data_IF_523285848710
#
_entry.id   IF_523285848710
#
_cell.length_a   1.000
_cell.length_b   1.000
_cell.length_c   1.000
_cell.angle_alpha   90.00
_cell.angle_beta   90.00
_cell.angle_gamma   90.00
#
_symmetry.space_group_name_H-M   'P 1'
#
loop_
_entity.id
_entity.type
_entity.pdbx_description
1 polymer ?
#
# COMPACT_ATOMS: atom_id res chain seq x y z
N UNK A 1 -19.93 -26.48 -22.86
CA UNK A 1 -18.72 -26.38 -22.34
C UNK A 1 -18.05 -24.81 -23.04
N UNK A 2 -18.58 -23.53 -22.45
CA UNK A 2 -18.01 -22.55 -22.89
C UNK A 2 -17.27 -22.09 -21.77
N UNK A 3 -15.57 -22.32 -21.61
CA UNK A 3 -15.35 -21.84 -20.33
C UNK A 3 -14.62 -20.80 -20.40
N UNK A 4 -13.85 -20.43 -21.55
CA UNK A 4 -13.08 -19.03 -21.82
C UNK A 4 -12.84 -18.34 -22.70
N UNK A 5 -14.07 -17.36 -22.81
CA UNK A 5 -13.79 -16.17 -23.79
C UNK A 5 -13.00 -15.61 -23.55
N UNK A 6 -11.96 -15.27 -23.92
CA UNK A 6 -10.95 -14.61 -24.20
C UNK A 6 -11.26 -12.90 -23.87
N UNK A 7 -11.39 -12.22 -23.30
CA UNK A 7 -11.96 -11.15 -23.24
C UNK A 7 -10.67 -10.31 -24.27
N UNK A 8 -10.43 -9.93 -25.65
CA UNK A 8 -9.78 -8.88 -25.94
C UNK A 8 -9.90 -7.72 -25.68
N UNK A 9 -8.92 -6.74 -24.71
CA UNK A 9 -9.28 -5.48 -24.61
C UNK A 9 -8.62 -5.40 -26.12
N UNK A 10 -9.17 -4.12 -26.62
CA UNK A 10 -9.05 -3.19 -28.22
C UNK A 10 -8.17 -2.34 -27.05
N UNK A 11 -7.22 -2.38 -26.98
CA UNK A 11 -5.67 -1.37 -26.78
C UNK A 11 -5.46 -0.56 -27.70
N UNK A 12 -5.71 -0.65 -29.07
CA UNK A 12 -5.78 0.35 -29.98
C UNK A 12 -5.96 1.41 -29.26
N UNK A 13 -5.07 2.35 -29.18
CA UNK A 13 -5.38 4.02 -28.78
C UNK A 13 -5.39 4.25 -27.49
N UNK A 14 -5.44 3.55 -26.96
CA UNK A 14 -5.41 3.58 -25.23
C UNK A 14 -4.17 3.15 -24.25
N UNK A 15 -3.22 3.58 -24.17
CA UNK A 15 -2.07 3.55 -23.40
C UNK A 15 -2.62 4.16 -22.35
N UNK A 16 -2.43 3.44 -21.40
CA UNK A 16 -2.40 3.60 -19.81
C UNK A 16 -1.51 4.75 -19.60
N UNK A 17 -2.16 5.58 -18.78
CA UNK A 17 -0.42 6.93 -18.91
C UNK A 17 0.19 5.77 -17.73
N UNK A 18 1.85 6.18 -18.41
CA UNK A 18 2.54 5.87 -17.06
C UNK A 18 2.36 6.58 -15.76
N UNK A 19 2.66 5.38 -15.33
CA UNK A 19 2.13 5.96 -13.62
C UNK A 19 3.55 6.66 -12.81
N UNK A 20 3.58 7.40 -12.48
CA UNK A 20 4.09 8.28 -12.36
C UNK A 20 3.92 8.55 -10.28
N UNK A 21 4.25 8.16 -9.14
CA UNK A 21 3.63 8.11 -8.01
C UNK A 21 3.83 10.01 -7.59
N UNK A 22 3.13 10.66 -7.25
CA UNK A 22 3.76 11.86 -6.42
C UNK A 22 3.43 11.79 -5.23
N UNK A 23 4.63 12.71 -4.80
CA UNK A 23 4.90 13.35 -3.28
C UNK A 23 3.90 13.46 -2.79
N UNK A 24 3.77 13.12 -1.24
CA UNK A 24 2.32 13.55 -0.66
C UNK A 24 3.09 13.70 0.78
N UNK A 25 2.03 14.89 1.34
CA UNK A 25 2.35 15.04 2.90
C UNK A 25 2.81 13.50 3.44
N UNK A 26 3.63 14.00 4.58
CA UNK A 26 3.95 12.69 5.27
C UNK A 26 4.85 11.66 4.48
N UNK A 27 5.16 11.78 3.46
CA UNK A 27 5.79 10.63 3.11
C UNK A 27 7.76 11.12 3.20
N UNK A 28 8.00 9.71 3.57
CA UNK A 28 9.55 9.91 3.85
C UNK A 28 10.47 9.66 2.81
N UNK A 29 11.66 10.59 2.44
CA UNK A 29 12.40 10.78 0.86
C UNK A 29 13.73 10.17 1.55
N UNK A 30 14.64 9.44 0.87
CA UNK A 30 15.80 9.73 0.81
C UNK A 30 16.20 10.40 -0.33
N UNK A 31 17.12 11.44 -0.09
CA UNK A 31 17.79 12.30 -1.70
C UNK A 31 19.03 12.04 -1.66
N UNK A 32 18.96 12.06 -2.82
CA UNK A 32 20.94 12.06 -3.06
C UNK A 32 21.34 12.94 -4.27
N UNK A 33 22.71 13.95 -4.24
CA UNK A 33 22.84 14.19 -5.03
C UNK A 33 24.28 13.53 -5.14
N UNK A 34 24.75 13.29 -6.37
CA UNK A 34 26.14 12.50 -6.93
C UNK A 34 26.77 13.65 -7.87
N UNK A 35 28.27 13.98 -7.73
CA UNK A 35 28.47 14.78 -8.45
C UNK A 35 30.31 13.69 -9.28
N UNK A 36 30.64 14.09 -9.94
CA UNK A 36 32.23 13.24 -10.49
C UNK A 36 33.14 13.89 -8.77
N UNK A 37 33.41 15.11 -8.39
CA UNK A 37 33.95 15.18 -6.68
C UNK A 37 33.41 14.80 -6.29
N UNK A 38 33.11 14.07 -5.43
CA UNK A 38 32.22 13.12 -4.14
C UNK A 38 32.13 14.39 -3.11
N UNK A 39 33.19 15.12 -2.92
CA UNK A 39 33.53 16.24 -1.84
C UNK A 39 32.75 17.58 -2.31
N UNK A 40 32.12 17.83 -3.24
CA UNK A 40 31.26 19.18 -4.19
C UNK A 40 29.86 18.56 -3.38
N UNK A 41 29.77 17.13 -3.65
CA UNK A 41 28.38 16.59 -3.21
C UNK A 41 28.20 16.71 -1.85
N UNK A 42 29.25 16.30 -0.79
CA UNK A 42 28.77 16.11 0.57
C UNK A 42 28.03 16.81 1.70
N UNK A 43 27.77 18.31 1.23
CA UNK A 43 27.37 19.24 2.00
C UNK A 43 25.67 18.81 1.90
N UNK A 44 24.94 18.36 0.54
CA UNK A 44 23.95 17.60 0.45
C UNK A 44 23.58 16.78 0.62
N UNK A 45 24.14 15.71 0.95
CA UNK A 45 23.89 14.42 1.23
C UNK A 45 24.70 13.95 2.95
N UNK A 46 23.25 14.38 4.00
CA UNK A 46 23.44 14.57 5.40
C UNK A 46 23.72 12.99 5.84
N UNK A 47 24.70 12.53 6.74
CA UNK A 47 24.78 10.80 7.19
C UNK A 47 24.28 11.44 8.41
N UNK A 48 23.83 10.71 9.39
CA UNK A 48 22.87 10.38 10.08
C UNK A 48 23.57 9.39 11.04
N UNK A 49 24.25 9.00 12.26
CA UNK A 49 24.62 7.73 12.74
C UNK A 49 23.41 7.44 13.85
N UNK A 50 23.02 5.97 12.81
CA UNK A 50 21.86 5.75 13.52
C UNK A 50 22.74 5.09 15.02
N UNK A 51 22.08 5.02 16.27
CA UNK A 51 22.11 4.89 17.73
C UNK A 51 21.13 3.11 17.23
N UNK A 52 22.03 2.38 17.29
CA UNK A 52 20.92 1.12 17.22
C UNK A 52 20.64 0.83 18.61
N UNK A 53 19.25 -0.05 18.66
CA UNK A 53 18.60 -0.23 20.17
C UNK A 53 19.30 -1.06 20.75
N UNK A 54 18.96 -1.19 21.90
CA UNK A 54 19.95 -1.76 23.65
C UNK A 54 19.86 -3.11 23.50
N UNK A 55 19.31 -4.28 22.56
CA UNK A 55 19.57 -5.42 22.28
C UNK A 55 20.45 -6.25 21.48
N UNK A 56 21.25 -5.72 21.13
CA UNK A 56 22.55 -6.91 20.78
C UNK A 56 24.10 -5.47 21.40
N UNK A 57 24.79 -6.18 22.17
CA UNK A 57 26.13 -5.39 21.98
C UNK A 57 26.89 -5.46 21.16
N UNK A 58 26.70 -5.04 19.76
CA UNK A 58 27.38 -4.84 18.66
C UNK A 58 27.15 -3.35 18.11
N UNK A 59 27.71 -2.47 18.81
CA UNK A 59 27.01 -0.81 17.95
C UNK A 59 28.00 -0.86 16.61
N UNK A 60 27.20 -1.65 15.87
CA UNK A 60 28.02 -0.97 14.17
C UNK A 60 26.81 0.25 14.04
N UNK A 61 28.45 0.69 13.99
CA UNK A 61 27.40 2.35 13.07
C UNK A 61 27.74 2.39 11.90
N UNK A 62 26.30 2.01 11.88
CA UNK A 62 26.34 2.61 10.34
C UNK A 62 26.13 3.68 9.85
N UNK A 63 26.82 4.53 9.08
CA UNK A 63 25.95 5.63 8.75
C UNK A 63 24.88 5.88 7.71
N UNK A 64 23.86 5.75 7.79
CA UNK A 64 22.73 6.07 7.14
C UNK A 64 22.42 7.34 6.36
N UNK A 65 21.76 7.72 5.28
CA UNK A 65 21.35 8.94 4.38
C UNK A 65 20.84 9.46 5.48
N UNK A 66 20.53 10.95 5.79
CA UNK A 66 19.18 11.65 6.08
C UNK A 66 18.45 11.32 5.57
N UNK A 67 16.62 11.26 6.05
CA UNK A 67 15.94 10.86 5.45
C UNK A 67 15.15 12.30 5.48
N UNK A 68 14.17 12.79 4.68
CA UNK A 68 13.26 14.13 4.77
C UNK A 68 11.60 13.41 4.93
N UNK A 69 11.36 14.03 5.67
CA UNK A 69 9.66 13.88 6.11
C UNK A 69 9.38 15.08 5.29
N UNK A 70 7.96 15.08 4.43
CA UNK A 70 7.43 16.11 3.86
C UNK A 70 6.66 16.11 4.73
N UNK A 71 6.73 17.60 4.90
CA UNK A 71 5.73 18.32 5.43
C UNK A 71 4.01 18.74 5.28
N UNK A 72 3.24 18.97 6.11
CA UNK A 72 1.86 19.15 5.74
C UNK A 72 1.17 20.41 4.66
N UNK A 73 2.55 21.47 4.56
CA UNK A 73 1.84 22.50 3.57
C UNK A 73 3.44 21.91 2.13
N UNK A 74 3.29 20.33 2.12
CA UNK A 74 4.23 19.76 0.90
C UNK A 74 6.07 19.88 0.87
N UNK A 75 6.21 20.79 2.28
CA UNK A 75 7.56 21.32 1.93
C UNK A 75 8.37 20.26 2.81
N UNK A 76 10.42 20.16 2.43
CA UNK A 76 11.37 19.84 3.11
C UNK A 76 12.28 20.07 3.59
N UNK A 77 13.14 20.43 4.33
CA UNK A 77 14.02 21.14 4.47
C UNK A 77 15.35 20.60 4.35
N UNK A 78 16.24 21.02 3.05
CA UNK A 78 17.26 20.33 2.26
C UNK A 78 18.31 21.18 2.40
N UNK A 79 19.29 20.08 3.25
CA UNK A 79 20.45 20.93 3.01
C UNK A 79 21.14 22.08 2.10
N UNK A 80 21.68 22.98 2.62
CA UNK A 80 21.94 24.53 2.21
C UNK A 80 20.95 24.99 1.00
N UNK A 81 19.75 24.37 0.45
CA UNK A 81 18.94 25.21 -0.38
C UNK A 81 18.02 25.63 0.82
N UNK A 82 17.74 25.15 2.11
CA UNK A 82 16.68 25.24 2.67
C UNK A 82 15.25 24.96 2.22
N UNK A 83 14.14 25.55 2.54
CA UNK A 83 12.64 24.81 1.92
C UNK A 83 12.51 25.09 1.00
N UNK A 84 12.39 23.51 0.40
CA UNK A 84 11.81 23.24 -0.68
C UNK A 84 10.18 22.51 -0.72
N UNK A 85 9.27 23.33 -1.23
CA UNK A 85 7.60 23.06 -1.73
C UNK A 85 8.17 21.74 -2.77
N UNK A 86 8.29 20.82 -2.57
CA UNK A 86 7.80 19.53 -3.51
C UNK A 86 6.50 18.51 -3.30
N UNK A 87 5.74 18.54 -2.91
CA UNK A 87 4.35 18.31 -2.22
C UNK A 87 3.45 18.13 -3.81
N UNK A 88 2.87 17.08 -4.05
CA UNK A 88 2.34 17.18 -5.39
C UNK A 88 3.49 16.63 -6.68
N UNK A 89 4.56 16.65 -6.36
CA UNK A 89 5.14 16.75 -7.31
C UNK A 89 5.64 15.27 -8.11
N UNK A 90 6.28 15.06 -8.89
CA UNK A 90 6.20 13.60 -9.78
C UNK A 90 8.34 13.65 -9.18
N UNK A 91 8.35 12.35 -9.08
CA UNK A 91 10.11 12.12 -8.59
C UNK A 91 10.55 12.90 -9.46
N UNK A 92 10.69 12.72 -10.98
CA UNK A 92 11.12 13.58 -12.09
C UNK A 92 11.10 15.27 -11.81
N UNK A 93 9.79 15.55 -11.63
CA UNK A 93 10.21 16.88 -11.37
C UNK A 93 10.33 17.76 -9.83
N UNK A 94 10.41 16.39 -8.79
CA UNK A 94 11.31 16.90 -7.70
C UNK A 94 12.65 16.95 -8.02
N UNK A 95 13.30 15.88 -8.95
CA UNK A 95 14.71 15.65 -8.86
C UNK A 95 15.05 16.91 -9.80
N UNK A 96 14.15 17.49 -10.89
CA UNK A 96 14.95 18.05 -11.55
C UNK A 96 14.84 19.78 -11.18
N UNK A 97 13.20 19.96 -9.94
CA UNK A 97 13.53 21.44 -9.15
C UNK A 97 15.07 21.17 -8.30
N UNK A 98 15.37 20.28 -7.73
CA UNK A 98 16.55 19.81 -6.81
C UNK A 98 17.63 20.53 -7.79
N UNK A 99 17.89 19.78 -8.81
CA UNK A 99 19.08 19.72 -9.83
C UNK A 99 19.00 21.21 -10.01
N UNK A 100 18.18 21.95 -9.88
CA UNK A 100 17.89 23.45 -10.96
C UNK A 100 19.02 24.47 -9.62
N UNK A 101 18.01 24.13 -8.11
CA UNK A 101 18.46 25.17 -6.71
C UNK A 101 20.00 24.70 -6.91
N UNK A 102 20.47 23.65 -7.58
CA UNK A 102 21.59 23.10 -6.66
C UNK A 102 22.51 23.98 -7.85
N UNK A 103 22.40 24.43 -8.94
CA UNK A 103 23.36 24.64 -10.10
C UNK A 103 24.20 25.74 -9.68
N UNK A 104 23.67 26.94 -8.56
CA UNK A 104 23.82 28.15 -7.95
C UNK A 104 25.17 28.07 -7.02
N UNK A 105 25.32 26.60 -6.75
CA UNK A 105 26.54 25.81 -5.72
C UNK A 105 27.26 24.95 -6.74
N UNK A 106 27.04 23.88 -7.62
CA UNK A 106 27.93 23.02 -8.18
C UNK A 106 28.01 23.51 -9.96
N UNK A 107 29.31 23.57 -10.15
CA UNK A 107 29.41 24.16 -11.00
C UNK A 107 28.98 22.90 -12.25
N UNK A 108 29.56 21.59 -12.30
CA UNK A 108 28.54 20.56 -13.12
C UNK A 108 27.27 20.40 -13.00
N UNK A 109 26.46 19.45 -13.52
CA UNK A 109 25.44 19.10 -13.92
C UNK A 109 25.29 18.16 -12.48
N UNK A 110 24.75 17.72 -11.34
CA UNK A 110 24.42 16.73 -10.72
C UNK A 110 23.45 16.18 -10.79
N UNK A 111 23.84 14.54 -10.23
CA UNK A 111 22.87 13.45 -10.67
C UNK A 111 21.71 13.34 -9.30
N UNK A 112 20.74 14.31 -9.39
CA UNK A 112 19.85 13.94 -8.22
C UNK A 112 18.59 12.66 -8.34
N UNK A 113 18.98 11.93 -7.28
CA UNK A 113 17.81 10.81 -6.98
C UNK A 113 16.96 10.53 -5.89
N UNK A 114 15.49 11.00 -5.89
CA UNK A 114 14.81 11.11 -4.99
C UNK A 114 14.14 9.66 -4.98
N UNK A 115 14.12 9.42 -4.06
CA UNK A 115 13.33 7.84 -3.70
C UNK A 115 12.24 7.97 -2.04
N UNK A 116 11.17 6.79 -2.13
CA UNK A 116 10.20 7.14 -1.64
C UNK A 116 10.75 6.06 -0.17
N UNK A 117 11.32 6.27 0.61
CA UNK A 117 11.27 5.32 1.68
C UNK A 117 10.46 4.45 2.22
N UNK A 118 9.04 4.91 2.51
CA UNK A 118 7.93 4.36 3.36
C UNK A 118 7.34 4.48 2.44
N UNK A 119 7.32 3.63 0.99
CA UNK A 119 6.02 3.50 -0.21
C UNK A 119 5.81 2.23 0.21
N UNK A 120 4.37 2.34 0.54
CA UNK A 120 3.51 1.22 1.34
C UNK A 120 2.08 1.01 0.92
N UNK A 121 1.71 -0.05 0.64
CA UNK A 121 -0.03 -0.15 0.59
C UNK A 121 -0.50 -1.10 1.84
N UNK A 122 -1.84 -1.08 1.71
CA UNK A 122 -2.52 -1.98 2.86
C UNK A 122 -3.49 -2.91 2.01
N UNK A 123 -3.24 -4.34 2.36
CA UNK A 123 -4.79 -4.66 1.86
C UNK A 123 -4.80 -5.54 3.07
N UNK A 124 -6.85 -5.10 3.37
CA UNK A 124 -7.47 -6.02 4.21
C UNK A 124 -8.90 -6.82 3.70
N UNK A 125 -9.68 -7.27 4.59
CA UNK A 125 -11.01 -8.21 4.74
C UNK A 125 -10.44 -9.25 4.45
N UNK A 126 -11.35 -10.17 2.93
CA UNK A 126 -11.75 -11.41 2.59
C UNK A 126 -10.21 -11.52 1.70
N UNK A 127 -8.83 -11.33 2.75
CA UNK A 127 -7.77 -11.98 2.15
C UNK A 127 -6.83 -13.24 2.99
N UNK A 128 -5.99 -13.85 2.52
CA UNK A 128 -5.43 -14.73 3.30
C UNK A 128 -4.62 -14.04 4.28
N UNK A 129 -3.52 -13.21 3.56
CA UNK A 129 -2.89 -12.67 4.91
C UNK A 129 -3.37 -11.02 5.10
N UNK A 130 -3.87 -10.25 5.56
CA UNK A 130 -4.39 -8.89 5.59
C UNK A 130 -2.91 -8.32 6.43
N UNK A 131 -2.43 -7.66 5.65
CA UNK A 131 -1.29 -6.80 6.59
C UNK A 131 -1.27 -5.06 5.31
N UNK A 132 0.04 -4.74 5.64
CA UNK A 132 0.47 -3.72 5.32
C UNK A 132 2.14 -3.85 4.58
N UNK A 133 1.97 -3.53 3.07
CA UNK A 133 3.45 -4.14 2.44
C UNK A 133 4.14 -3.03 1.78
N UNK A 134 5.28 -3.25 2.08
CA UNK A 134 6.34 -2.46 1.86
C UNK A 134 6.80 -2.48 0.54
N UNK A 135 6.82 -1.47 -0.56
CA UNK A 135 6.92 -1.37 -1.77
C UNK A 135 8.92 -1.03 -1.91
N UNK A 136 9.51 -1.92 -2.27
CA UNK A 136 10.78 -1.27 -2.61
C UNK A 136 10.71 -0.49 -4.07
N UNK A 137 10.35 -1.11 -5.13
CA UNK A 137 10.31 -0.24 -6.41
C UNK A 137 9.73 0.80 -7.04
N UNK A 138 8.07 1.22 -6.03
CA UNK A 138 7.53 2.40 -5.90
C UNK A 138 6.53 2.22 -6.56
N UNK A 139 6.06 0.72 -7.17
CA UNK A 139 5.15 0.65 -8.14
C UNK A 139 4.61 -0.91 -7.78
N UNK A 140 3.29 -0.72 -7.35
CA UNK A 140 2.89 -2.08 -7.47
C UNK A 140 1.12 -1.47 -7.97
N UNK A 141 0.68 -2.75 -8.86
CA UNK A 141 -0.44 -2.86 -9.19
C UNK A 141 -1.75 -3.65 -8.27
N UNK A 142 -2.96 -3.16 -8.69
CA UNK A 142 -3.96 -4.32 -8.00
C UNK A 142 -3.95 -5.91 -7.68
N UNK A 143 -3.68 -6.82 -8.45
CA UNK A 143 -3.31 -8.03 -8.94
C UNK A 143 -2.19 -8.18 -7.85
N UNK A 144 -0.98 -7.41 -8.10
CA UNK A 144 0.22 -7.57 -7.03
C UNK A 144 -0.40 -7.28 -5.99
N UNK A 145 -1.06 -6.45 -5.27
CA UNK A 145 -0.99 -5.89 -4.09
C UNK A 145 -1.71 -7.29 -3.35
N UNK A 146 -2.97 -7.77 -3.99
CA UNK A 146 -3.58 -8.76 -3.56
C UNK A 146 -3.19 -10.04 -3.40
N UNK A 147 -2.08 -10.64 -4.61
CA UNK A 147 -0.85 -11.35 -4.33
C UNK A 147 0.26 -11.15 -3.25
N UNK A 148 0.09 -10.29 -3.25
CA UNK A 148 1.26 -10.18 -2.10
C UNK A 148 0.60 -10.28 -0.50
N UNK A 149 -0.92 -10.48 -0.32
CA UNK A 149 -1.71 -10.34 0.62
C UNK A 149 -2.52 -12.17 0.61
N UNK A 150 -1.86 -13.00 -0.43
CA UNK A 150 -1.84 -14.42 -0.31
C UNK A 150 -3.61 -14.65 -1.02
N UNK A 151 -3.62 -13.66 -1.78
CA UNK A 151 -5.06 -13.53 -2.37
C UNK A 151 -6.33 -13.51 -1.86
N UNK A 152 -7.79 -13.38 -2.95
CA UNK A 152 -8.35 -12.46 -1.89
C UNK A 152 -9.30 -14.75 -1.53
N UNK A 153 -10.16 -14.74 -0.29
CA UNK A 153 -10.43 -15.83 0.09
C UNK A 153 -11.64 -15.63 -0.64
N UNK A 154 -12.33 -17.40 -0.73
CA UNK A 154 -13.19 -18.01 -1.19
C UNK A 154 -14.87 -16.98 -0.84
N UNK A 155 -14.29 -16.09 0.72
CA UNK A 155 -15.16 -15.48 0.76
C UNK A 155 -15.26 -14.39 0.21
N UNK A 156 -14.30 -13.88 -0.40
CA UNK A 156 -14.26 -12.57 -0.97
C UNK A 156 -14.90 -12.16 -2.42
N UNK A 157 -15.81 -10.78 -2.60
CA UNK A 157 -16.36 -10.32 -3.86
C UNK A 157 -15.73 -9.84 -4.76
N UNK A 158 -15.25 -10.50 -5.46
CA UNK A 158 -14.18 -9.91 -6.94
C UNK A 158 -14.60 -8.50 -7.26
N UNK A 159 -16.28 -8.68 -7.60
CA UNK A 159 -17.29 -7.79 -7.77
C UNK A 159 -16.82 -5.84 -6.89
N UNK A 160 -16.75 -6.49 -5.97
CA UNK A 160 -16.98 -5.22 -4.96
C UNK A 160 -15.23 -5.12 -3.94
N UNK A 161 -14.63 -5.58 -4.36
CA UNK A 161 -13.15 -4.44 -3.76
C UNK A 161 -13.18 -3.12 -3.96
N UNK A 162 -13.01 -2.51 -2.49
CA UNK A 162 -12.53 -0.89 -2.53
C UNK A 162 -11.25 -0.55 -1.90
N UNK A 163 -11.14 -0.20 -3.57
CA UNK A 163 -9.94 0.67 -3.56
C UNK A 163 -9.77 2.69 -2.25
N UNK A 164 -9.37 2.49 -1.40
CA UNK A 164 -10.12 4.11 -0.62
C UNK A 164 -8.18 4.32 -0.62
N UNK A 165 -8.39 5.79 -1.13
CA UNK A 165 -7.23 6.55 -1.36
C UNK A 165 -7.91 7.97 -0.53
N UNK A 166 -6.36 8.66 -0.22
CA UNK A 166 -6.53 10.06 0.73
C UNK A 166 -5.36 10.91 -0.59
N UNK A 167 -5.59 12.24 -1.44
CA UNK A 167 -5.42 12.93 -1.65
C UNK A 167 -4.60 13.81 -1.34
N UNK A 168 -3.42 14.73 -2.11
CA UNK A 168 -2.90 15.59 -1.68
C UNK A 168 -3.25 16.63 -0.74
N UNK A 169 -4.54 16.62 -0.37
CA UNK A 169 -5.15 17.94 0.77
C UNK A 169 -5.99 17.01 2.18
N UNK A 170 -5.78 15.70 1.91
CA UNK A 170 -6.27 14.97 2.62
C UNK A 170 -8.13 14.30 2.55
N UNK A 171 -8.50 14.82 1.51
CA UNK A 171 -9.90 13.94 1.37
C UNK A 171 -9.31 13.00 0.65
N UNK A 172 -10.38 11.82 1.27
CA UNK A 172 -10.67 10.60 0.73
C UNK A 172 -11.80 9.94 0.31
N UNK A 173 -11.77 9.22 -0.71
CA UNK A 173 -12.20 8.64 -2.07
C UNK A 173 -12.52 7.17 -1.49
N UNK A 174 -13.71 6.30 -1.52
CA UNK A 174 -13.73 5.14 -1.83
C UNK A 174 -14.05 4.82 -3.18
N UNK A 175 -13.48 3.97 -3.93
CA UNK A 175 -13.73 3.96 -5.62
C UNK A 175 -13.81 1.98 -4.79
N UNK A 176 -15.20 1.69 -6.06
CA UNK A 176 -15.39 0.82 -5.99
C UNK A 176 -14.10 0.03 -7.40
N UNK A 177 -14.13 -0.80 -7.04
CA UNK A 177 -13.37 -1.89 -8.40
C UNK A 177 -13.99 -3.10 -8.47
N UNK A 178 -14.18 -3.54 -9.70
CA UNK A 178 -14.61 -4.89 -10.04
C UNK A 178 -13.76 -5.92 -11.00
N UNK A 179 -12.98 -6.44 -10.27
CA UNK A 179 -11.95 -7.31 -10.60
C UNK A 179 -12.60 -8.65 -11.73
N UNK A 180 -13.71 -8.82 -11.87
CA UNK A 180 -13.99 -9.87 -13.04
C UNK A 180 -14.34 -8.96 -14.25
N UNK A 181 -14.07 -7.35 -14.10
CA UNK A 181 -13.88 -6.57 -15.45
C UNK A 181 -12.39 -6.76 -16.05
N UNK A 182 -12.13 -7.12 -16.99
CA UNK A 182 -10.94 -6.79 -18.19
C UNK A 182 -10.26 -5.41 -17.88
N UNK A 183 -11.50 -4.62 -18.46
CA UNK A 183 -11.09 -3.54 -18.51
C UNK A 183 -10.32 -2.60 -16.93
N UNK A 184 -10.33 -3.11 -15.92
CA UNK A 184 -9.89 -2.73 -14.86
C UNK A 184 -7.86 -2.44 -14.55
N UNK A 185 -7.87 -3.29 -15.92
CA UNK A 185 -5.89 -2.84 -15.96
C UNK A 185 -5.88 -1.83 -17.04
N UNK A 186 -6.75 -1.08 -17.35
CA UNK A 186 -6.68 0.16 -18.42
C UNK A 186 -7.48 1.48 -17.22
N UNK A 187 -7.96 1.05 -15.93
CA UNK A 187 -8.44 1.97 -15.05
C UNK A 187 -7.32 2.45 -14.61
N UNK A 188 -7.25 4.40 -14.18
CA UNK A 188 -6.37 4.84 -13.56
C UNK A 188 -5.92 4.57 -12.10
N UNK A 189 -6.81 3.57 -11.05
CA UNK A 189 -6.92 2.71 -10.12
C UNK A 189 -6.43 1.83 -10.17
N UNK A 190 -5.91 0.97 -11.55
CA UNK A 190 -5.12 -0.35 -11.47
C UNK A 190 -3.92 0.15 -10.98
N UNK A 191 -2.92 0.90 -10.50
CA UNK A 191 -1.53 1.39 -10.18
C UNK A 191 -2.28 1.65 -9.17
N UNK A 192 -1.64 1.56 -8.03
CA UNK A 192 -1.48 1.85 -6.56
C UNK A 192 -1.05 2.75 -6.10
N UNK A 193 -1.22 3.85 -5.36
CA UNK A 193 -0.22 4.74 -4.55
C UNK A 193 -0.11 4.70 -3.68
N UNK A 194 0.93 5.76 -2.81
CA UNK A 194 0.78 5.70 -1.48
C UNK A 194 0.17 5.90 -0.42
N UNK A 195 0.38 5.03 0.54
CA UNK A 195 -1.13 4.63 1.55
C UNK A 195 -2.38 4.60 1.20
N UNK A 196 -2.22 3.53 -0.05
CA UNK A 196 -3.72 3.15 -0.73
C UNK A 196 -3.93 1.80 -0.21
N UNK A 197 -5.66 1.75 0.81
CA UNK A 197 -5.42 0.49 1.16
C UNK A 197 -7.01 -0.20 0.26
N UNK A 198 -6.43 -1.63 0.09
CA UNK A 198 -7.56 -2.28 -0.65
C UNK A 198 -8.12 -2.95 0.47
N UNK A 199 -9.39 -2.83 0.12
CA UNK A 199 -10.70 -3.72 1.42
C UNK A 199 -11.08 -4.50 0.12
N UNK A 200 -10.98 -5.78 0.42
CA UNK A 200 -12.30 -6.86 -0.13
C UNK A 200 -13.45 -7.10 0.76
N UNK A 201 -14.55 -7.18 0.36
CA UNK A 201 -15.75 -7.12 0.76
C UNK A 201 -16.34 -8.54 1.23
N UNK A 202 -16.54 -9.47 2.32
CA UNK A 202 -17.02 -10.17 2.59
C UNK A 202 -18.22 -10.44 1.78
N UNK A 203 -18.17 -11.67 1.26
CA UNK A 203 -20.04 -12.17 1.12
C UNK A 203 -20.92 -12.29 1.98
N UNK A 204 -22.48 -12.39 1.49
CA UNK A 204 -23.24 -12.30 2.60
C UNK A 204 -23.22 -13.32 3.27
N UNK A 205 -22.80 -14.99 3.25
CA UNK A 205 -22.55 -16.22 3.24
C UNK A 205 -21.92 -15.72 5.01
N UNK A 206 -20.86 -15.61 4.93
CA UNK A 206 -19.62 -14.83 5.69
C UNK A 206 -20.36 -14.13 6.90
N UNK A 207 -20.53 -13.16 6.21
CA UNK A 207 -21.90 -12.00 7.24
C UNK A 207 -23.03 -12.38 7.44
N UNK A 208 -23.31 -13.57 7.48
CA UNK A 208 -24.33 -13.87 8.03
C UNK A 208 -23.79 -15.06 8.77
N UNK A 209 -22.94 -15.85 9.05
CA UNK A 209 -22.24 -16.53 9.39
C UNK A 209 -21.50 -15.99 10.81
N UNK A 210 -21.35 -14.47 10.36
CA UNK A 210 -20.89 -13.86 11.63
C UNK A 210 -21.92 -13.34 12.74
N UNK A 211 -22.72 -13.58 12.30
CA UNK A 211 -24.15 -13.18 13.28
C UNK A 211 -24.94 -14.35 13.86
N UNK A 212 -24.47 -15.84 13.30
CA UNK A 212 -25.12 -17.18 13.80
C UNK A 212 -24.46 -17.17 15.31
N UNK A 213 -25.18 -16.89 16.46
CA UNK A 213 -24.33 -16.35 17.72
C UNK A 213 -24.29 -18.17 18.07
N UNK A 214 -23.24 -18.52 19.14
CA UNK A 214 -23.15 -19.26 19.60
C UNK A 214 -24.62 -19.93 20.31
N UNK A 215 -25.44 -19.14 20.82
CA UNK A 215 -26.72 -19.56 21.28
C UNK A 215 -27.50 -20.33 19.80
N UNK A 216 -27.58 -20.47 18.87
CA UNK A 216 -28.12 -21.31 17.68
C UNK A 216 -27.38 -22.89 18.48
N UNK A 217 -26.41 -22.92 18.02
CA UNK A 217 -26.00 -24.58 18.35
C UNK A 217 -25.97 -24.59 19.72
N UNK A 218 -25.82 -24.07 20.94
CA UNK A 218 -26.29 -24.21 22.48
C UNK A 218 -27.86 -24.82 22.04
N UNK A 219 -29.00 -24.10 21.24
CA UNK A 219 -30.07 -24.37 21.18
C UNK A 219 -30.40 -25.98 20.52
N UNK A 220 -29.67 -26.41 19.71
CA UNK A 220 -29.79 -27.48 19.13
C UNK A 220 -29.36 -29.01 19.64
N UNK A 221 -28.24 -28.17 20.82
CA UNK A 221 -27.64 -29.43 21.51
C UNK A 221 -28.81 -29.66 22.56
N UNK A 222 -29.18 -28.53 23.22
CA UNK A 222 -30.18 -28.76 24.55
C UNK A 222 -31.37 -29.66 24.07
N UNK A 223 -32.17 -29.04 22.44
CA UNK A 223 -33.06 -30.18 22.22
C UNK A 223 -33.17 -31.19 21.92
N UNK A 224 -31.22 -31.26 20.98
CA UNK A 224 -30.85 -33.04 20.70
C UNK A 224 -30.46 -33.70 22.60
N UNK A 225 -30.21 -33.18 23.26
CA UNK A 225 -30.13 -34.11 24.71
C UNK A 225 -31.60 -34.37 25.20
N UNK A 226 -32.81 -33.42 25.36
CA UNK A 226 -33.91 -33.66 25.31
C UNK A 226 -34.42 -34.82 24.91
N UNK A 227 -34.80 -34.93 23.61
CA UNK A 227 -34.82 -35.54 22.56
C UNK A 227 -34.58 -37.29 23.08
N UNK A 228 -32.92 -37.50 23.38
CA UNK A 228 -32.06 -38.48 23.85
C UNK A 228 -33.08 -38.96 25.39
N UNK A 229 -32.69 -37.70 26.22
CA UNK A 229 -33.61 -38.71 27.60
C UNK A 229 -34.89 -39.05 27.49
N UNK A 230 -35.80 -38.39 26.78
CA UNK A 230 -37.24 -38.69 26.36
C UNK A 230 -37.07 -39.85 25.57
N UNK A 231 -36.53 -40.39 24.89
CA UNK A 231 -36.31 -41.67 23.93
C UNK A 231 -35.70 -42.59 25.06
N UNK A 232 -35.13 -42.48 26.02
CA UNK A 232 -34.47 -43.45 27.45
C UNK A 232 -35.36 -43.59 27.89
N UNK A 233 -36.67 -42.38 28.71
CA UNK A 233 -37.51 -42.75 29.49
C UNK A 233 -38.75 -43.47 28.95
N UNK A 234 -38.95 -43.67 27.78
CA UNK A 234 -39.76 -44.23 26.74
C UNK A 234 -39.31 -46.42 27.20
N UNK A 235 -38.36 -46.22 26.45
CA UNK A 235 -37.26 -47.70 26.40
C UNK A 235 -37.18 -48.25 28.06
N UNK A 236 -37.26 -47.36 29.51
CA UNK A 236 -37.41 -48.03 30.24
C UNK A 236 -39.11 -48.44 30.81
N UNK A 237 -39.42 -47.60 30.76
CA UNK A 237 -40.83 -47.48 30.85
C UNK A 237 -41.72 -48.95 30.13
N UNK A 238 -41.15 -49.44 29.30
CA UNK A 238 -41.63 -50.54 28.50
C UNK A 238 -41.01 -51.91 28.88
#
# INVERSE_FOLDING_TARGET
GDVYKRQYLDTSGQNPPLYDARIMPKDLLTITVNTTDPETAAPFNLIVATTLSNQNKNLTNQPVLQQYLVDNKGNIDFPVLGILHIGGLTKSEAENLIREKLKTYITEVPIVNVRMANYKISVMGEVTNPGSFVISNEKVNLFEALAMAGDMTIYGQRDNVKLIREDAQGHREIIPLNLNDASIILSPYYYLQQNDVIYVTPNKTKAKNAGISNSTTIWFSVVGTLVSLASLIVTISR
#
